data_IF_482416461748
#
_entry.id   IF_482416461748
#
_cell.length_a   1.000
_cell.length_b   1.000
_cell.length_c   1.000
_cell.angle_alpha   90.00
_cell.angle_beta   90.00
_cell.angle_gamma   90.00
#
_symmetry.space_group_name_H-M   'P 1'
#
loop_
_entity.id
_entity.type
_entity.pdbx_description
1 polymer ?
#
# COMPACT_ATOMS: atom_id res chain seq x y z
N UNK A 1 22.93 28.07 17.73
CA UNK A 1 23.22 26.76 17.51
C UNK A 1 22.06 25.84 17.20
N UNK A 2 21.88 25.69 15.80
CA UNK A 2 21.43 24.65 14.99
C UNK A 2 19.52 24.00 15.83
N UNK A 3 18.33 24.08 15.31
CA UNK A 3 17.21 23.51 15.71
C UNK A 3 16.61 21.94 15.05
N UNK A 4 15.62 21.68 15.74
CA UNK A 4 15.38 20.31 15.37
C UNK A 4 14.46 20.24 14.14
N UNK A 5 15.53 19.88 13.03
CA UNK A 5 14.79 19.32 11.77
C UNK A 5 13.37 18.36 11.92
N UNK A 6 12.56 19.50 12.19
CA UNK A 6 11.44 18.24 11.28
C UNK A 6 11.43 18.02 9.96
N UNK A 7 11.66 16.48 9.83
CA UNK A 7 12.13 15.88 8.93
C UNK A 7 10.84 16.05 7.85
N UNK A 8 11.04 16.90 7.12
CA UNK A 8 9.97 17.12 6.00
C UNK A 8 9.37 15.71 5.05
N UNK A 9 9.05 14.62 5.44
CA UNK A 9 8.38 13.44 4.51
C UNK A 9 7.64 14.04 3.67
N UNK A 10 8.19 15.46 2.63
CA UNK A 10 7.40 16.22 1.66
C UNK A 10 7.25 14.94 0.64
N UNK A 11 7.25 14.01 0.55
CA UNK A 11 7.37 13.00 -0.47
C UNK A 11 5.43 12.84 -0.43
N UNK A 12 4.82 12.63 -1.87
CA UNK A 12 3.43 11.69 -1.99
C UNK A 12 3.34 10.57 -1.25
N UNK A 13 4.00 9.92 -1.09
CA UNK A 13 3.81 8.96 0.36
C UNK A 13 3.88 9.28 1.36
N UNK A 14 3.82 10.46 2.17
CA UNK A 14 2.98 11.13 2.82
C UNK A 14 1.69 11.79 3.28
N UNK A 15 1.70 12.13 1.77
CA UNK A 15 0.54 12.79 1.75
C UNK A 15 -0.66 11.28 1.95
N UNK A 16 0.03 10.39 1.36
CA UNK A 16 -1.27 8.80 1.31
C UNK A 16 -0.90 8.63 2.53
N UNK A 17 -0.50 7.97 3.45
CA UNK A 17 -0.24 8.09 5.00
C UNK A 17 -1.39 8.56 5.58
N UNK A 18 -0.96 10.22 5.49
CA UNK A 18 -1.90 10.72 6.48
C UNK A 18 -3.31 10.87 6.02
N UNK A 19 -3.82 10.80 4.88
CA UNK A 19 -4.72 10.85 4.20
C UNK A 19 -5.99 9.12 4.46
N UNK A 20 -4.84 8.54 4.74
CA UNK A 20 -4.92 6.96 4.85
C UNK A 20 -5.64 6.97 6.31
N UNK A 21 -4.85 7.67 7.26
CA UNK A 21 -5.07 7.74 8.60
C UNK A 21 -6.61 8.20 9.17
N UNK A 22 -6.55 9.72 8.43
CA UNK A 22 -7.85 10.30 8.59
C UNK A 22 -9.00 9.06 8.13
N UNK A 23 -8.75 8.58 6.92
CA UNK A 23 -9.84 7.93 6.38
C UNK A 23 -10.42 6.49 7.48
N UNK A 24 -9.71 6.17 8.18
CA UNK A 24 -9.19 4.58 8.82
C UNK A 24 -10.22 5.04 10.38
N UNK A 25 -9.66 6.28 10.90
CA UNK A 25 -10.06 6.96 12.45
C UNK A 25 -12.05 7.16 11.65
N UNK A 26 -12.19 7.08 10.74
CA UNK A 26 -13.67 7.95 10.61
C UNK A 26 -14.93 6.56 10.29
N UNK A 27 -15.31 6.36 11.17
CA UNK A 27 -16.52 5.24 11.47
C UNK A 27 -17.31 4.85 10.16
N UNK A 28 -18.00 6.18 9.23
CA UNK A 28 -18.21 6.58 8.02
C UNK A 28 -17.54 5.40 6.62
N UNK A 29 -16.50 5.17 7.02
CA UNK A 29 -15.54 4.24 6.12
C UNK A 29 -15.34 2.68 6.68
N UNK A 30 -15.93 2.63 7.83
CA UNK A 30 -15.54 1.36 8.29
C UNK A 30 -16.44 0.25 7.65
N UNK A 31 -17.53 0.31 7.20
CA UNK A 31 -18.39 -0.43 6.13
C UNK A 31 -17.74 -0.84 4.94
N UNK A 32 -17.57 -1.92 4.61
CA UNK A 32 -17.09 -2.41 3.31
C UNK A 32 -17.90 -2.11 2.02
N UNK A 33 -19.17 -1.75 2.39
CA UNK A 33 -20.43 -1.30 1.60
C UNK A 33 -19.80 0.28 0.56
N UNK A 34 -19.01 1.03 1.96
CA UNK A 34 -18.92 2.59 2.06
C UNK A 34 -17.72 2.29 1.30
N UNK A 35 -16.53 1.91 1.52
CA UNK A 35 -15.09 1.45 0.47
C UNK A 35 -15.19 1.46 -0.85
N UNK A 36 -16.29 0.25 -1.20
CA UNK A 36 -16.85 0.09 -2.53
C UNK A 36 -17.39 1.01 -3.36
N UNK A 37 -18.23 1.98 -2.33
CA UNK A 37 -18.87 3.15 -3.14
C UNK A 37 -17.79 4.07 -3.30
N UNK A 38 -16.90 4.31 -2.61
CA UNK A 38 -16.14 5.22 -2.41
C UNK A 38 -15.18 5.45 -3.64
N UNK A 39 -14.93 3.83 -3.94
CA UNK A 39 -13.53 4.01 -5.37
C UNK A 39 -14.99 3.76 -6.25
N UNK A 40 -15.76 3.49 -6.72
CA UNK A 40 -16.45 3.53 -8.04
C UNK A 40 -17.31 4.65 -7.91
N UNK A 41 -17.47 5.91 -7.07
CA UNK A 41 -17.67 7.20 -7.24
C UNK A 41 -16.39 7.71 -7.53
N UNK A 42 -15.35 7.81 -6.97
CA UNK A 42 -14.09 8.33 -7.35
C UNK A 42 -13.32 7.61 -9.09
N UNK A 43 -13.56 6.69 -9.30
CA UNK A 43 -13.31 6.25 -10.63
C UNK A 43 -14.10 6.43 -11.94
N UNK A 44 -15.87 6.79 -11.41
CA UNK A 44 -16.65 7.17 -12.19
C UNK A 44 -15.83 8.95 -12.39
N UNK A 45 -15.59 9.28 -11.27
CA UNK A 45 -15.35 11.23 -11.63
C UNK A 45 -14.05 11.40 -11.81
N UNK A 46 -13.25 10.55 -12.00
CA UNK A 46 -11.65 10.62 -12.61
C UNK A 46 -11.96 9.49 -14.51
N UNK A 47 -13.36 8.85 -14.50
CA UNK A 47 -13.65 8.51 -15.95
C UNK A 47 -13.05 7.08 -16.20
N UNK A 48 -11.80 6.53 -15.50
CA UNK A 48 -11.40 5.53 -15.61
C UNK A 48 -11.60 4.64 -14.09
N UNK A 49 -11.77 3.46 -14.54
CA UNK A 49 -11.88 1.99 -13.23
C UNK A 49 -10.68 1.84 -12.40
N UNK A 50 -10.95 2.83 -11.04
CA UNK A 50 -9.55 2.11 -10.20
C UNK A 50 -9.82 0.68 -9.55
N UNK A 51 -8.57 0.56 -10.41
CA UNK A 51 -8.26 -0.73 -9.36
C UNK A 51 -7.51 -1.07 -8.49
N UNK A 52 -9.04 -1.08 -7.66
CA UNK A 52 -8.37 -1.19 -5.68
C UNK A 52 -8.76 -2.84 -5.89
N UNK A 53 -7.58 -3.45 -5.06
CA UNK A 53 -7.44 -5.38 -5.18
C UNK A 53 -8.57 -5.06 -3.70
N UNK A 54 -9.03 -6.15 -3.61
CA UNK A 54 -10.16 -6.67 -2.94
C UNK A 54 -9.60 -7.86 -1.34
N UNK A 55 -8.81 -6.41 -1.09
CA UNK A 55 -8.66 -7.03 0.40
C UNK A 55 -9.46 -6.66 1.45
N UNK A 56 -9.07 -7.93 2.29
CA UNK A 56 -10.30 -7.94 3.70
C UNK A 56 -10.12 -6.68 4.60
N UNK A 57 -8.84 -6.17 4.85
CA UNK A 57 -8.57 -5.17 5.30
C UNK A 57 -8.26 -3.83 5.45
N UNK A 58 -9.63 -3.21 5.60
CA UNK A 58 -10.06 -1.57 5.61
C UNK A 58 -8.60 -0.61 5.48
N UNK A 59 -7.79 -0.81 6.21
CA UNK A 59 -6.90 0.02 6.52
C UNK A 59 -5.52 0.03 5.21
N UNK A 60 -5.41 -1.80 4.81
CA UNK A 60 -4.92 -1.83 3.51
C UNK A 60 -5.64 -1.55 2.46
N UNK A 61 -7.14 -1.20 2.27
CA UNK A 61 -7.61 -1.00 0.97
C UNK A 61 -7.60 0.09 0.83
N UNK A 62 -7.48 0.99 2.08
CA UNK A 62 -7.63 2.77 2.06
C UNK A 62 -6.21 2.83 1.14
N UNK A 63 -5.04 2.18 1.49
CA UNK A 63 -3.92 2.37 1.16
C UNK A 63 -3.64 2.24 0.07
N UNK A 64 -3.84 1.25 -0.61
CA UNK A 64 -3.92 0.70 -1.99
C UNK A 64 -5.00 2.16 -2.82
N UNK A 65 -6.21 1.89 -2.06
CA UNK A 65 -6.73 3.16 -3.16
C UNK A 65 -6.36 4.63 -3.08
N UNK A 66 -5.56 4.85 -1.96
CA UNK A 66 -4.91 6.12 -2.18
C UNK A 66 -4.03 6.28 -2.39
N UNK A 67 -3.27 5.46 -2.59
CA UNK A 67 -1.73 5.19 -3.76
C UNK A 67 -2.21 5.49 -4.87
N UNK A 68 -3.22 4.24 -5.21
CA UNK A 68 -3.92 4.53 -6.88
C UNK A 68 -4.54 6.30 -7.22
N UNK A 69 -5.37 7.08 -5.89
CA UNK A 69 -5.59 8.12 -6.35
C UNK A 69 -4.05 9.08 -6.71
N UNK A 70 -2.86 8.41 -5.58
CA UNK A 70 -1.95 9.37 -6.43
C UNK A 70 -1.03 9.33 -7.68
N UNK A 71 -1.41 8.53 -7.46
CA UNK A 71 -0.60 7.81 -9.07
C UNK A 71 -1.43 8.21 -10.13
N UNK A 72 -2.74 8.82 -10.09
CA UNK A 72 -3.29 9.23 -11.24
C UNK A 72 -3.76 10.70 -11.10
N UNK A 73 -3.58 11.32 -12.13
CA UNK A 73 -3.58 12.68 -12.41
C UNK A 73 -4.91 13.26 -11.89
N UNK A 74 -5.47 14.04 -10.82
CA UNK A 74 -6.30 14.74 -10.07
C UNK A 74 -6.90 13.53 -9.29
N UNK A 75 -6.50 12.47 -8.93
CA UNK A 75 -7.09 11.47 -8.59
C UNK A 75 -7.40 11.93 -6.75
N UNK A 76 -6.67 12.32 -6.72
CA UNK A 76 -6.65 12.88 -4.68
C UNK A 76 -7.74 13.71 -4.55
N UNK A 77 -7.44 15.01 -5.48
CA UNK A 77 -8.58 15.88 -5.68
C UNK A 77 -10.20 14.69 -6.37
N UNK A 78 -10.46 14.26 -6.96
CA UNK A 78 -11.67 13.75 -7.15
C UNK A 78 -12.10 12.76 -6.04
N UNK A 79 -10.76 12.22 -5.51
CA UNK A 79 -11.85 11.74 -3.78
C UNK A 79 -11.46 12.52 -3.13
N UNK A 80 -11.31 13.30 -2.84
CA UNK A 80 -11.24 14.27 -1.60
C UNK A 80 -13.08 14.83 -1.89
N UNK A 81 -13.25 15.20 -3.15
CA UNK A 81 -14.91 15.56 -3.67
C UNK A 81 -15.71 14.49 -3.13
N UNK A 82 -15.41 13.08 -3.72
CA UNK A 82 -16.25 12.29 -3.41
C UNK A 82 -16.70 11.76 -1.85
N UNK A 83 -15.38 12.16 -0.87
CA UNK A 83 -15.49 12.52 0.33
C UNK A 83 -16.41 13.60 1.07
N UNK A 84 -16.13 14.40 0.60
CA UNK A 84 -16.86 15.73 0.64
C UNK A 84 -18.23 14.97 0.27
N UNK A 85 -18.76 14.22 -0.95
CA UNK A 85 -20.11 14.12 -1.27
C UNK A 85 -20.59 13.04 0.15
N UNK A 86 -19.76 12.24 0.60
CA UNK A 86 -20.44 11.26 1.62
C UNK A 86 -20.41 11.38 2.87
N UNK A 87 -19.81 12.42 2.86
CA UNK A 87 -19.28 13.12 4.24
C UNK A 87 -20.49 14.59 5.04
N UNK A 88 -21.42 15.14 3.23
CA UNK A 88 -21.80 16.21 3.48
C UNK A 88 -20.56 17.47 3.52
N UNK A 89 -19.47 17.68 2.98
CA UNK A 89 -18.61 18.20 3.92
C UNK A 89 -18.42 18.52 4.73
N UNK A 90 -18.35 17.79 5.86
CA UNK A 90 -18.08 17.55 7.11
C UNK A 90 -16.41 17.59 7.46
N UNK A 91 -15.91 17.05 8.53
CA UNK A 91 -14.92 17.03 9.52
C UNK A 91 -13.81 16.40 8.16
N UNK A 92 -14.18 14.85 7.75
CA UNK A 92 -13.22 14.19 7.29
C UNK A 92 -13.13 15.02 5.90
N UNK A 93 -14.12 15.27 5.24
CA UNK A 93 -13.72 16.62 4.21
C UNK A 93 -12.29 17.41 4.31
N UNK A 94 -12.65 18.00 5.20
CA UNK A 94 -12.19 19.17 5.52
C UNK A 94 -10.45 18.84 5.80
N UNK A 95 -10.34 17.73 6.54
CA UNK A 95 -8.89 17.06 7.11
C UNK A 95 -8.13 16.94 5.58
N UNK A 96 -9.03 15.53 4.73
CA UNK A 96 -8.42 15.17 3.63
C UNK A 96 -8.13 16.74 2.74
N UNK A 97 -8.71 17.74 1.99
CA UNK A 97 -8.87 18.67 1.22
C UNK A 97 -7.73 19.63 2.12
N UNK A 98 -7.45 19.45 3.42
CA UNK A 98 -6.18 20.53 3.51
C UNK A 98 -4.61 19.26 3.56
N UNK A 99 -4.59 18.37 3.60
CA UNK A 99 -3.73 17.27 3.53
C UNK A 99 -3.32 17.29 1.75
N UNK A 100 -4.57 17.65 1.09
CA UNK A 100 -4.43 17.00 -0.38
C UNK A 100 -3.65 18.74 -0.89
N UNK A 101 -4.18 19.95 -0.82
CA UNK A 101 -3.78 20.94 -0.75
C UNK A 101 -2.37 21.45 0.14
N UNK A 102 -2.46 21.08 1.00
CA UNK A 102 -1.31 21.40 1.69
C UNK A 102 0.34 20.82 0.82
N UNK A 103 -0.16 20.00 0.22
CA UNK A 103 1.44 19.22 -1.03
C UNK A 103 0.89 20.51 -2.41
N UNK A 104 0.26 21.51 -2.60
CA UNK A 104 -0.36 22.09 -3.66
C UNK A 104 0.61 23.33 -3.81
N UNK A 105 1.92 23.26 -3.23
CA UNK A 105 2.74 24.66 -3.76
C UNK A 105 3.62 24.42 -4.92
N UNK A 106 2.58 23.74 -5.96
CA UNK A 106 3.20 24.12 -7.59
C UNK A 106 1.94 23.36 -8.53
N UNK A 107 1.15 24.22 -8.98
CA UNK A 107 0.54 23.94 -10.15
C UNK A 107 0.05 25.04 -10.57
N UNK A 108 1.00 25.57 -11.87
CA UNK A 108 0.02 24.44 -12.60
C UNK A 108 0.94 23.73 -14.46
N UNK A 109 1.17 22.66 -15.02
CA UNK A 109 0.51 22.92 -16.56
C UNK A 109 1.02 21.10 -17.05
N UNK A 110 0.04 21.08 -18.04
CA UNK A 110 0.27 19.88 -19.19
C UNK A 110 1.16 19.98 -19.67
N UNK A 111 1.28 17.98 -19.59
CA UNK A 111 2.00 17.50 -20.76
C UNK A 111 1.28 15.89 -20.52
N UNK A 112 0.63 15.71 -21.86
CA UNK A 112 0.19 14.17 -21.94
C UNK A 112 1.57 13.25 -21.76
N UNK A 113 1.92 12.42 -21.05
CA UNK A 113 2.68 11.06 -21.26
C UNK A 113 2.02 9.97 -20.48
N UNK A 114 0.47 9.01 -21.08
CA UNK A 114 0.44 7.37 -21.02
C UNK A 114 2.20 7.12 -20.60
N UNK A 115 2.27 7.09 -19.43
CA UNK A 115 3.62 5.83 -19.15
C UNK A 115 3.01 5.22 -18.53
N UNK A 116 3.23 4.12 -19.61
CA UNK A 116 3.49 2.36 -18.72
C UNK A 116 4.57 2.48 -17.92
N UNK A 117 3.68 1.87 -16.93
CA UNK A 117 4.45 1.55 -15.02
C UNK A 117 6.02 1.45 -15.84
N UNK A 118 7.14 2.13 -15.13
CA UNK A 118 8.12 1.29 -15.54
C UNK A 118 8.77 0.52 -13.96
N UNK A 119 9.09 -0.44 -15.01
CA UNK A 119 9.74 -1.48 -13.78
C UNK A 119 10.52 -0.90 -12.74
N UNK A 120 10.74 -1.85 -11.77
CA UNK A 120 10.87 -1.97 -10.21
C UNK A 120 12.43 -1.20 -10.35
N UNK A 121 12.46 0.35 -10.16
CA UNK A 121 14.13 0.33 -9.20
C UNK A 121 14.55 -0.36 -8.79
N UNK A 122 16.05 -0.35 -8.98
CA UNK A 122 16.76 -1.17 -7.93
C UNK A 122 17.15 -1.30 -6.64
N UNK A 123 16.70 -2.51 -6.24
CA UNK A 123 16.72 -3.25 -4.86
C UNK A 123 16.40 -2.63 -3.79
N UNK A 124 15.10 -2.65 -3.68
CA UNK A 124 13.91 -2.65 -2.24
C UNK A 124 14.44 -3.77 -1.44
N UNK A 125 15.69 -3.17 -0.35
CA UNK A 125 16.02 -4.49 0.53
C UNK A 125 14.59 -4.89 1.61
N UNK A 126 13.81 -4.50 1.16
CA UNK A 126 12.39 -4.84 1.92
C UNK A 126 11.33 -5.09 0.85
N UNK A 127 10.43 -5.90 1.20
CA UNK A 127 9.51 -6.55 0.91
C UNK A 127 8.26 -5.11 0.58
N UNK A 128 8.12 -5.22 -0.96
CA UNK A 128 6.53 -4.10 -1.48
C UNK A 128 5.66 -4.69 -1.05
N UNK A 129 4.23 -4.07 -0.66
CA UNK A 129 3.26 -3.69 -0.30
C UNK A 129 2.35 -5.10 -1.13
N UNK A 130 2.81 -4.92 -2.62
CA UNK A 130 2.22 -6.20 -3.48
C UNK A 130 2.82 -7.15 -3.31
N UNK A 131 4.15 -7.82 -3.04
CA UNK A 131 4.56 -8.54 -2.61
C UNK A 131 4.45 -9.66 -1.38
N UNK A 132 4.12 -9.00 -0.38
CA UNK A 132 3.68 -8.97 0.85
C UNK A 132 2.38 -9.56 1.38
N UNK A 133 1.23 -9.07 0.16
CA UNK A 133 0.25 -9.36 -0.33
C UNK A 133 -0.36 -11.02 -1.15
N UNK A 134 1.09 -10.86 -2.24
CA UNK A 134 1.03 -12.03 -3.22
C UNK A 134 1.16 -13.57 -2.53
N UNK A 135 2.75 -12.99 -1.30
CA UNK A 135 2.89 -13.81 -0.82
C UNK A 135 1.60 -14.18 0.47
N UNK A 136 1.10 -13.88 1.47
CA UNK A 136 -0.16 -14.17 1.90
C UNK A 136 -0.98 -15.15 1.40
N UNK A 137 -1.82 -14.55 0.27
CA UNK A 137 -2.69 -15.02 -0.64
C UNK A 137 -2.05 -16.78 -1.00
N UNK A 138 -0.77 -16.57 -1.26
CA UNK A 138 -0.25 -18.25 -1.73
C UNK A 138 -0.23 -18.89 -0.58
N UNK A 139 0.41 -18.44 0.30
CA UNK A 139 1.00 -19.36 1.61
C UNK A 139 0.17 -18.87 2.83
N UNK A 140 -1.06 -18.88 2.17
CA UNK A 140 -2.03 -18.61 3.62
C UNK A 140 -2.02 -19.43 4.70
N UNK A 141 -1.41 -20.82 4.57
CA UNK A 141 -1.05 -21.33 5.65
C UNK A 141 0.06 -21.21 6.35
N UNK A 142 0.20 -21.27 7.64
CA UNK A 142 1.34 -20.81 8.30
C UNK A 142 2.26 -21.98 8.25
N UNK A 143 2.30 -23.41 8.38
CA UNK A 143 3.35 -24.03 8.10
C UNK A 143 3.68 -24.12 6.33
N UNK A 144 3.18 -23.70 5.54
CA UNK A 144 3.61 -23.37 4.14
C UNK A 144 4.97 -22.63 4.01
N UNK A 145 4.05 -21.56 4.64
CA UNK A 145 4.41 -19.83 4.53
C UNK A 145 6.22 -20.30 5.70
N UNK A 146 5.98 -20.91 6.66
CA UNK A 146 7.19 -21.23 7.28
C UNK A 146 8.30 -21.94 6.67
N UNK A 147 8.08 -23.04 5.93
CA UNK A 147 8.94 -23.87 5.14
C UNK A 147 9.12 -22.85 3.51
N UNK A 148 8.33 -22.31 3.32
CA UNK A 148 8.77 -21.29 2.15
C UNK A 148 10.69 -20.33 3.34
N UNK A 149 10.03 -19.85 4.60
CA UNK A 149 11.30 -19.00 5.27
C UNK A 149 12.14 -20.17 5.17
N UNK A 150 12.43 -21.15 6.24
CA UNK A 150 13.60 -22.13 5.87
C UNK A 150 14.36 -22.34 4.24
N UNK A 151 13.57 -22.60 3.25
CA UNK A 151 14.40 -22.70 1.86
C UNK A 151 15.07 -21.74 1.88
N UNK A 152 13.95 -20.33 2.32
CA UNK A 152 14.92 -19.08 1.98
C UNK A 152 16.03 -18.62 2.48
N UNK A 153 15.86 -19.47 3.60
CA UNK A 153 17.41 -19.49 4.82
C UNK A 153 17.03 -18.71 5.68
N UNK A 154 16.16 -18.06 6.48
CA UNK A 154 15.46 -17.90 7.74
C UNK A 154 15.16 -19.30 8.90
N UNK A 155 16.30 -19.88 9.50
CA UNK A 155 15.85 -20.65 10.71
C UNK A 155 14.67 -20.17 11.66
N UNK A 156 14.08 -21.47 11.77
CA UNK A 156 12.99 -21.58 12.68
C UNK A 156 12.75 -21.03 13.99
N UNK A 157 13.99 -21.10 14.79
CA UNK A 157 14.02 -20.29 16.27
C UNK A 157 14.13 -18.22 15.69
N UNK A 158 14.41 -18.15 14.33
CA UNK A 158 13.91 -16.90 14.25
C UNK A 158 12.84 -16.49 13.55
N UNK A 159 12.03 -17.49 13.32
CA UNK A 159 11.14 -17.07 12.29
C UNK A 159 10.24 -16.36 13.39
N UNK A 160 8.94 -15.20 12.71
CA UNK A 160 7.62 -14.48 13.82
C UNK A 160 7.28 -16.11 14.13
N UNK A 161 6.38 -15.78 15.25
CA UNK A 161 5.33 -16.67 15.64
C UNK A 161 4.13 -16.67 14.45
N UNK A 162 3.41 -17.66 14.25
CA UNK A 162 1.72 -17.76 13.73
C UNK A 162 1.19 -16.63 14.57
N UNK A 163 0.70 -15.83 13.33
CA UNK A 163 0.05 -14.81 13.64
C UNK A 163 -1.63 -15.14 13.57
N UNK A 164 -2.57 -14.62 13.99
CA UNK A 164 -3.74 -14.65 14.11
C UNK A 164 -4.14 -14.74 12.02
N UNK A 165 -3.39 -14.10 11.38
CA UNK A 165 -3.81 -13.91 10.35
C UNK A 165 -2.28 -13.87 9.37
N UNK A 166 -2.19 -14.40 7.59
CA UNK A 166 -1.50 -14.32 7.51
C UNK A 166 -0.91 -13.62 6.73
N UNK A 167 -1.47 -12.16 6.60
CA UNK A 167 -1.30 -10.70 6.72
C UNK A 167 0.08 -10.77 7.48
N UNK A 168 -0.40 -10.57 9.06
CA UNK A 168 0.24 -10.15 10.26
C UNK A 168 1.29 -11.25 9.89
N UNK A 169 1.21 -12.13 9.42
CA UNK A 169 2.79 -13.04 9.71
C UNK A 169 3.50 -12.59 8.48
N UNK A 170 2.98 -11.79 7.35
CA UNK A 170 4.04 -11.43 6.19
C UNK A 170 4.63 -10.11 6.40
N UNK A 171 3.82 -9.55 7.39
CA UNK A 171 3.90 -7.98 7.77
C UNK A 171 5.37 -8.32 8.47
N UNK A 172 5.61 -9.45 9.62
CA UNK A 172 6.27 -9.57 10.82
C UNK A 172 7.80 -9.88 10.07
N UNK A 173 7.71 -10.58 9.24
CA UNK A 173 8.12 -11.03 8.10
C UNK A 173 9.37 -9.70 7.23
N UNK A 174 8.31 -8.79 7.15
CA UNK A 174 9.15 -8.09 6.58
C UNK A 174 9.35 -7.12 7.44
N UNK A 175 9.20 -6.69 8.09
CA UNK A 175 9.79 -5.79 9.77
C UNK A 175 11.72 -6.70 9.72
N UNK A 176 11.29 -8.15 10.10
CA UNK A 176 12.81 -8.49 10.29
C UNK A 176 13.45 -8.65 9.07
N UNK A 177 12.69 -8.04 7.67
CA UNK A 177 14.10 -7.90 6.45
C UNK A 177 14.23 -6.41 6.67
N UNK A 178 13.57 -5.73 7.68
CA UNK A 178 13.80 -4.00 7.06
C UNK A 178 14.81 -3.80 8.15
N UNK A 179 14.67 -4.34 9.43
CA UNK A 179 15.26 -4.49 10.40
C UNK A 179 16.98 -5.34 10.27
N UNK A 180 17.13 -5.52 8.51
CA UNK A 180 18.32 -6.44 8.85
C UNK A 180 18.83 -7.93 9.11
N UNK A 181 17.61 -8.17 9.89
CA UNK A 181 17.52 -9.20 10.90
C UNK A 181 17.52 -10.67 9.98
N UNK A 182 16.83 -10.11 8.38
CA UNK A 182 17.05 -11.32 7.34
C UNK A 182 17.65 -10.83 6.16
N UNK A 183 19.14 -10.72 5.96
CA UNK A 183 19.87 -10.16 4.80
C UNK A 183 19.46 -10.65 3.71
N UNK A 184 19.35 -9.90 2.48
CA UNK A 184 18.77 -10.31 0.90
C UNK A 184 17.22 -11.05 1.49
N UNK A 185 16.59 -11.06 2.11
CA UNK A 185 15.11 -11.89 2.74
C UNK A 185 14.28 -11.65 1.81
N UNK A 186 14.13 -10.59 1.14
CA UNK A 186 13.09 -10.41 -0.15
C UNK A 186 13.67 -11.37 -0.93
N UNK A 187 14.60 -10.92 -1.46
CA UNK A 187 15.41 -11.32 -2.54
C UNK A 187 15.48 -12.86 -2.58
N UNK A 188 15.63 -13.53 -1.31
CA UNK A 188 15.35 -15.00 -0.92
C UNK A 188 14.08 -15.96 -1.21
N UNK A 189 13.32 -15.08 -0.68
CA UNK A 189 11.78 -15.52 -0.42
C UNK A 189 11.14 -15.25 -1.84
N UNK A 190 11.19 -14.22 -2.54
CA UNK A 190 10.93 -14.00 -3.69
C UNK A 190 11.19 -15.15 -5.16
N UNK A 191 12.62 -15.48 -4.88
CA UNK A 191 13.37 -16.49 -5.77
C UNK A 191 12.38 -17.90 -5.33
N UNK A 192 12.64 -18.48 -4.00
CA UNK A 192 11.42 -19.38 -4.07
C UNK A 192 10.19 -19.53 -4.20
N UNK A 193 9.81 -18.71 -4.11
CA UNK A 193 8.12 -18.28 -4.64
C UNK A 193 8.07 -18.35 -5.88
N UNK A 194 9.05 -17.91 -6.43
CA UNK A 194 8.93 -17.82 -7.93
C UNK A 194 8.61 -19.85 -8.38
N UNK A 195 10.04 -20.04 -7.41
CA UNK A 195 10.07 -21.69 -7.88
C UNK A 195 8.68 -22.41 -8.04
N UNK A 196 8.47 -22.25 -6.83
CA UNK A 196 6.82 -22.98 -6.77
C UNK A 196 5.79 -22.12 -7.57
N UNK A 197 5.31 -21.14 -7.93
CA UNK A 197 4.44 -20.41 -8.76
C UNK A 197 5.29 -19.23 -9.40
N UNK A 198 5.69 -20.04 -11.07
CA UNK A 198 6.31 -18.79 -11.60
C UNK A 198 5.38 -18.26 -12.23
N UNK A 199 4.13 -18.68 -12.68
CA UNK A 199 3.04 -17.64 -12.95
C UNK A 199 2.74 -16.37 -12.21
N UNK A 200 2.73 -16.32 -11.49
CA UNK A 200 2.52 -15.33 -10.24
C UNK A 200 3.88 -14.09 -10.77
N UNK A 201 3.05 -12.83 -11.39
CA UNK A 201 3.78 -11.94 -11.73
C UNK A 201 4.48 -10.93 -10.40
N UNK A 202 4.06 -10.63 -9.42
CA UNK A 202 4.55 -10.53 -7.96
C UNK A 202 6.27 -11.37 -7.53
N UNK A 203 6.38 -12.61 -7.92
CA UNK A 203 7.53 -13.51 -7.61
C UNK A 203 8.47 -13.41 -8.80
N UNK A 204 8.42 -12.75 -9.79
CA UNK A 204 8.92 -12.89 -11.02
C UNK A 204 10.02 -11.14 -10.99
N UNK A 205 9.91 -10.27 -10.23
CA UNK A 205 10.01 -9.29 -9.92
C UNK A 205 11.57 -9.14 -9.12
N UNK A 206 12.19 -10.31 -8.72
CA UNK A 206 13.19 -10.85 -7.47
C UNK A 206 14.72 -10.71 -8.43
#
# INVERSE_FOLDING_TARGET
>A
MTGPGRAGTGGVGGVVEAVVEVLDAEPLFAEPASLSMLARLTGRQLGLPLQVPSVSFRRLWLLAFVSECAATDGGLDAMASVVGQMDGRGRVYRAVELIVRGTGGESPAANGQRRKPPFPGPASTSLTVGEATALADVYSDPAAARRLLERAGLPYRRQPRPERSSEAFWSEVNRLVIDGAFPDGRVRILREAAADYPANPWFSAG
#
